data_IF_453552187562
#
_entry.id   IF_453552187562
#
_cell.length_a   1.000
_cell.length_b   1.000
_cell.length_c   1.000
_cell.angle_alpha   90.00
_cell.angle_beta   90.00
_cell.angle_gamma   90.00
#
_symmetry.space_group_name_H-M   'P 1'
#
loop_
_entity.id
_entity.type
_entity.pdbx_description
1 polymer ?
#
# COMPACT_ATOMS: atom_id res chain seq x y z
N UNK A 1 14.86 -1.66 -17.72
CA UNK A 1 14.57 -1.06 -17.02
C UNK A 1 12.84 -0.62 -16.68
N UNK A 2 12.01 -0.96 -16.01
CA UNK A 2 10.73 -0.13 -16.01
C UNK A 2 10.26 1.34 -16.47
N UNK A 3 9.84 1.86 -16.80
CA UNK A 3 8.98 3.21 -16.87
C UNK A 3 7.96 3.21 -16.44
N UNK A 4 7.23 4.20 -15.79
CA UNK A 4 6.08 4.00 -14.70
C UNK A 4 5.16 3.90 -15.66
N UNK A 5 5.11 4.24 -17.29
CA UNK A 5 4.07 3.91 -18.18
C UNK A 5 3.88 2.92 -18.56
N UNK A 6 4.57 1.71 -18.08
CA UNK A 6 4.70 -0.01 -18.42
C UNK A 6 3.35 -0.09 -17.57
N UNK A 7 3.27 0.39 -16.68
CA UNK A 7 2.05 0.39 -15.59
C UNK A 7 0.97 0.64 -16.15
N UNK A 8 0.40 -0.37 -16.82
CA UNK A 8 -0.59 -0.26 -17.62
C UNK A 8 -2.42 -0.50 -16.32
N UNK A 9 -1.91 -0.65 -15.65
CA UNK A 9 -3.68 -0.86 -14.65
C UNK A 9 -3.28 0.73 -13.66
N UNK A 10 -1.65 0.75 -13.65
CA UNK A 10 -1.64 2.27 -13.05
C UNK A 10 -0.49 2.14 -11.92
N UNK A 11 -0.18 3.42 -11.22
CA UNK A 11 0.99 3.33 -10.34
C UNK A 11 0.21 3.86 -9.37
N UNK A 12 0.16 3.14 -7.88
CA UNK A 12 -0.93 3.65 -6.87
C UNK A 12 0.27 3.88 -5.84
N UNK A 13 0.58 5.46 -5.52
CA UNK A 13 0.58 5.83 -3.78
C UNK A 13 -0.34 5.22 -2.99
N UNK A 14 0.37 4.79 -1.96
CA UNK A 14 -0.43 4.59 -0.52
C UNK A 14 -0.03 4.80 0.91
N UNK A 15 -0.60 4.70 1.31
CA UNK A 15 -0.53 5.45 2.87
C UNK A 15 -1.63 4.52 3.80
N UNK A 16 -1.14 3.73 4.56
CA UNK A 16 -2.54 3.34 5.82
C UNK A 16 -1.94 3.87 6.71
N UNK A 17 -2.60 4.33 7.57
CA UNK A 17 -2.58 5.05 9.05
C UNK A 17 -2.78 3.84 9.86
N UNK A 18 -2.55 3.36 10.84
CA UNK A 18 -2.63 2.32 11.79
C UNK A 18 -2.47 2.28 13.01
N UNK A 19 -2.41 1.56 13.76
CA UNK A 19 -2.63 1.05 15.11
C UNK A 19 -2.11 0.15 15.90
N UNK A 20 -1.03 -0.43 16.99
CA UNK A 20 -1.17 -1.85 17.17
C UNK A 20 -1.96 -2.09 17.90
N UNK A 21 -2.26 -3.19 17.49
CA UNK A 21 -3.58 -4.40 18.00
C UNK A 21 -3.48 -4.05 19.49
N UNK A 22 -3.93 -3.35 20.27
CA UNK A 22 -4.50 -3.58 21.86
C UNK A 22 -3.00 -3.47 22.59
N UNK A 23 -1.76 -2.59 21.71
CA UNK A 23 -0.90 -2.50 22.52
C UNK A 23 0.14 -3.94 22.83
N UNK A 24 -0.24 -4.95 22.22
CA UNK A 24 0.42 -6.19 22.80
C UNK A 24 1.79 -6.46 21.56
N UNK A 25 2.96 -7.03 22.29
CA UNK A 25 4.10 -7.75 21.30
C UNK A 25 3.14 -8.44 20.23
N UNK A 26 4.33 -8.90 19.17
CA UNK A 26 4.14 -9.42 17.99
C UNK A 26 2.88 -8.80 16.96
N UNK A 27 2.98 -7.56 17.48
CA UNK A 27 1.31 -6.91 16.79
C UNK A 27 1.36 -7.03 15.20
N UNK A 28 -0.02 -7.05 15.03
CA UNK A 28 -0.38 -7.17 14.02
C UNK A 28 -1.07 -5.60 14.12
N UNK A 29 -0.39 -5.17 13.06
CA UNK A 29 -1.25 -3.20 13.02
C UNK A 29 -2.79 -3.37 12.92
N UNK A 30 -3.53 -2.69 13.48
CA UNK A 30 -4.83 -2.33 13.49
C UNK A 30 -5.10 -1.20 12.56
N UNK A 31 -5.34 -1.29 10.97
CA UNK A 31 -5.80 -0.78 9.97
C UNK A 31 -6.54 0.50 9.81
N UNK A 32 -6.80 1.39 10.39
CA UNK A 32 -7.90 3.21 10.69
C UNK A 32 -7.88 3.65 9.63
N UNK A 33 -7.18 4.05 8.09
CA UNK A 33 -7.81 4.71 7.01
C UNK A 33 -6.40 3.88 6.13
N UNK A 34 -6.67 4.46 4.80
CA UNK A 34 -5.99 3.99 3.87
C UNK A 34 -5.86 5.05 2.82
N UNK A 35 -4.98 6.11 2.15
CA UNK A 35 -4.90 6.97 1.35
C UNK A 35 -4.65 6.36 0.05
N UNK A 36 -4.96 6.22 -1.04
CA UNK A 36 -4.55 5.91 -2.30
C UNK A 36 -4.63 6.94 -3.29
N UNK A 37 -3.29 7.34 -3.99
CA UNK A 37 -2.98 7.96 -4.90
C UNK A 37 -2.79 8.08 -6.34
N UNK A 38 -3.96 7.75 -6.98
CA UNK A 38 -3.46 7.07 -8.72
C UNK A 38 -2.36 8.42 -9.34
N UNK A 39 -1.33 8.08 -9.40
CA UNK A 39 -0.34 8.79 -9.44
C UNK A 39 -0.07 9.33 -11.20
N UNK A 40 -0.84 8.56 -12.23
CA UNK A 40 -1.24 8.81 -13.40
C UNK A 40 -2.26 9.75 -13.73
N UNK A 41 -3.38 9.43 -13.14
CA UNK A 41 -4.45 10.93 -13.19
C UNK A 41 -4.46 12.23 -12.15
N UNK A 42 -3.89 11.27 -10.64
CA UNK A 42 -3.68 12.70 -9.93
C UNK A 42 -4.96 12.28 -8.93
N UNK A 43 -5.77 11.57 -8.90
CA UNK A 43 -6.94 11.42 -8.22
C UNK A 43 -6.07 10.46 -6.71
N UNK A 44 -7.00 11.14 -5.77
CA UNK A 44 -6.68 10.75 -4.34
C UNK A 44 -8.53 10.32 -3.76
N UNK A 45 -7.97 8.76 -3.51
CA UNK A 45 -8.83 8.39 -2.81
C UNK A 45 -8.60 7.95 -0.97
N UNK A 46 -9.68 7.86 -0.08
CA UNK A 46 -9.54 8.06 1.30
C UNK A 46 -11.00 6.50 1.51
N UNK A 47 -10.16 6.19 2.51
CA UNK A 47 -10.99 4.66 3.04
C UNK A 47 -11.00 4.92 4.52
N UNK A 48 -11.74 4.85 5.00
CA UNK A 48 -12.20 4.42 6.48
C UNK A 48 -12.24 2.94 6.84
N UNK A 49 -11.67 3.36 8.32
CA UNK A 49 -11.71 1.91 8.51
C UNK A 49 -12.49 0.80 8.57
N UNK A 50 -14.45 0.87 8.30
CA UNK A 50 -15.29 0.17 8.27
C UNK A 50 -15.29 -0.72 6.74
N UNK A 51 -15.19 0.56 5.99
CA UNK A 51 -15.27 0.63 4.39
C UNK A 51 -13.46 -0.55 4.00
N UNK A 52 -12.23 -0.25 4.48
CA UNK A 52 -11.51 -0.74 4.82
C UNK A 52 -11.72 -2.45 4.72
N UNK A 53 -12.09 -2.72 5.98
CA UNK A 53 -12.54 -4.16 6.75
C UNK A 53 -13.91 -5.00 6.12
N UNK A 54 -14.58 -4.21 5.18
CA UNK A 54 -15.57 -4.57 4.72
C UNK A 54 -15.03 -5.39 3.19
N UNK A 55 -14.16 -5.14 2.84
CA UNK A 55 -13.54 -5.21 1.38
C UNK A 55 -12.76 -6.68 1.40
N UNK A 56 -12.82 -7.34 0.54
CA UNK A 56 -12.32 -8.51 0.53
C UNK A 56 -10.83 -8.40 -0.50
N UNK A 57 -10.76 -7.31 -1.12
CA UNK A 57 -9.67 -7.18 -2.05
C UNK A 57 -9.03 -5.56 -1.47
N UNK A 58 -7.99 -5.26 -2.28
CA UNK A 58 -7.72 -3.88 -2.11
C UNK A 58 -8.17 -3.02 -3.37
N UNK A 59 -8.45 -1.70 -2.93
CA UNK A 59 -9.54 -0.44 -3.75
C UNK A 59 -8.76 -0.42 -5.03
N UNK A 60 -7.80 -1.16 -5.48
CA UNK A 60 -6.63 -0.86 -6.55
C UNK A 60 -6.31 -1.97 -7.17
N UNK A 61 -5.72 -1.58 -8.17
CA UNK A 61 -4.57 -2.65 -8.61
C UNK A 61 -3.77 -3.24 -8.24
N UNK A 62 -3.44 -4.84 -7.96
CA UNK A 62 -2.82 -5.29 -7.23
C UNK A 62 -1.75 -5.86 -8.30
N UNK A 63 -2.23 -6.32 -9.60
CA UNK A 63 -1.91 -7.33 -10.47
C UNK A 63 -0.33 -6.63 -10.96
N UNK A 64 -0.14 -7.58 -11.80
CA UNK A 64 1.32 -7.30 -12.88
C UNK A 64 1.67 -6.37 -13.56
N UNK A 65 0.57 -5.72 -13.88
CA UNK A 65 0.29 -4.49 -14.83
C UNK A 65 0.62 -2.98 -14.12
N UNK A 66 0.19 -3.56 -12.58
CA UNK A 66 0.65 -2.16 -11.62
C UNK A 66 1.09 -2.05 -10.70
N UNK A 67 1.60 -0.79 -10.39
CA UNK A 67 2.66 -0.69 -9.45
C UNK A 67 2.18 0.17 -8.47
N UNK A 68 2.58 -0.44 -7.19
CA UNK A 68 1.85 -0.16 -5.73
C UNK A 68 3.23 0.81 -5.17
N UNK A 69 3.29 1.82 -4.54
CA UNK A 69 4.32 2.52 -3.72
C UNK A 69 4.12 2.79 -2.75
N UNK A 70 5.24 2.51 -2.06
CA UNK A 70 4.91 3.22 -0.23
C UNK A 70 6.42 3.30 0.05
N UNK A 71 6.22 4.60 1.28
CA UNK A 71 7.02 4.40 1.88
C UNK A 71 7.18 3.53 3.17
N UNK A 72 8.27 2.93 3.64
CA UNK A 72 8.71 1.69 4.37
C UNK A 72 7.14 0.49 3.89
N UNK A 73 7.51 -0.09 3.03
CA UNK A 73 6.56 -0.72 2.13
C UNK A 73 6.22 -2.27 3.43
N UNK A 74 6.90 -2.56 3.98
CA UNK A 74 6.84 -3.82 5.14
C UNK A 74 5.98 -3.64 5.78
N UNK A 75 5.50 -2.45 6.68
CA UNK A 75 4.33 -1.31 7.23
C UNK A 75 2.91 -1.93 6.09
N UNK A 76 3.35 -1.52 4.93
CA UNK A 76 1.85 -1.04 4.91
C UNK A 76 1.76 -2.63 4.21
N UNK A 77 2.22 -4.02 3.92
CA UNK A 77 2.22 -4.67 3.08
C UNK A 77 1.78 -5.70 4.96
N UNK A 78 1.87 -5.70 5.70
CA UNK A 78 1.37 -5.89 6.87
C UNK A 78 0.04 -6.16 7.11
N UNK A 79 -0.60 -4.38 6.69
CA UNK A 79 -1.75 -4.07 6.99
C UNK A 79 -2.85 -5.04 5.91
N UNK A 80 -2.03 -5.27 4.59
CA UNK A 80 -2.91 -6.03 3.99
C UNK A 80 -2.98 -7.33 4.09
N UNK A 81 -1.86 -8.09 4.91
CA UNK A 81 -1.97 -9.34 5.17
C UNK A 81 -2.94 -9.59 6.35
N UNK A 82 -2.84 -8.12 7.33
CA UNK A 82 -4.09 -8.31 8.01
C UNK A 82 -5.53 -8.45 7.44
N UNK A 83 -5.87 -7.66 6.36
CA UNK A 83 -6.79 -7.27 6.05
C UNK A 83 -7.39 -8.76 5.10
N UNK A 84 -6.33 -9.45 4.43
CA UNK A 84 -6.63 -10.90 3.80
C UNK A 84 -6.93 -10.04 2.38
N UNK A 85 -6.10 -9.05 2.08
CA UNK A 85 -5.95 -8.86 0.70
C UNK A 85 -4.66 -9.12 0.38
N UNK A 86 -4.96 -9.54 -1.03
CA UNK A 86 -3.82 -10.06 -2.42
C UNK A 86 -2.83 -8.96 -2.21
N UNK A 87 -1.66 -8.99 -1.86
CA UNK A 87 -0.43 -8.82 -2.07
C UNK A 87 -0.21 -7.75 -3.45
N UNK A 88 0.40 -6.87 -3.36
CA UNK A 88 0.70 -6.26 -5.13
C UNK A 88 2.23 -7.32 -5.26
N UNK A 89 2.39 -7.39 -6.84
CA UNK A 89 2.73 -8.39 -7.49
C UNK A 89 4.03 -7.38 -7.46
N UNK A 90 3.89 -6.04 -7.91
CA UNK A 90 4.86 -5.12 -8.08
C UNK A 90 4.71 -3.69 -6.70
N UNK A 91 5.99 -4.00 -6.36
CA UNK A 91 5.67 -2.63 -4.93
C UNK A 91 7.25 -1.97 -5.01
N UNK A 92 7.44 -1.06 -4.90
CA UNK A 92 8.49 0.10 -4.66
C UNK A 92 8.64 0.88 -3.89
N UNK A 93 9.61 0.84 -2.40
CA UNK A 93 9.62 0.88 -1.27
C UNK A 93 10.57 2.41 -1.26
N UNK A 94 9.93 3.21 -1.29
CA UNK A 94 10.49 4.73 -0.87
C UNK A 94 11.71 4.37 -0.15
N UNK A 95 11.46 4.07 0.95
CA UNK A 95 12.44 3.86 2.19
C UNK A 95 13.82 3.30 1.90
N UNK A 96 13.45 2.25 1.05
CA UNK A 96 14.56 1.09 0.59
C UNK A 96 15.21 1.77 -0.67
N UNK A 97 14.54 3.02 -1.14
CA UNK A 97 15.48 3.49 -2.11
C UNK A 97 15.88 4.63 -1.78
N UNK A 98 15.82 5.16 -0.83
CA UNK A 98 16.19 6.49 -0.50
C UNK A 98 17.66 6.05 0.57
N UNK A 99 17.34 4.56 1.44
CA UNK A 99 18.54 4.41 1.93
C UNK A 99 19.51 3.99 0.99
N UNK A 100 19.33 3.42 -0.10
CA UNK A 100 20.39 3.23 -0.96
C UNK A 100 20.95 4.92 -1.42
N UNK A 101 20.20 5.74 -2.01
CA UNK A 101 20.78 6.67 -1.98
C UNK A 101 21.78 7.80 -1.32
N UNK A 102 21.47 7.00 0.47
CA UNK A 102 22.15 7.85 1.06
C UNK A 102 22.99 7.70 1.56
N UNK A 103 23.31 6.52 1.65
CA UNK A 103 24.66 5.18 1.82
C UNK A 103 25.60 5.27 0.69
#
# INVERSE_FOLDING_TARGET
MSQLSDFTDGVFLIDFEFRPENGREGNTPEPVCLVVKDFLSGVTSRYWKDDINSRSSAPFSVGREALCVAYFASAEMDCFLKLGWQLPENVLDLYAEFRCLTN
#
